data_IF_942469803838
#
_entry.id   IF_942469803838
#
_cell.length_a   1.000
_cell.length_b   1.000
_cell.length_c   1.000
_cell.angle_alpha   90.00
_cell.angle_beta   90.00
_cell.angle_gamma   90.00
#
_symmetry.space_group_name_H-M   'P 1'
#
loop_
_entity.id
_entity.type
_entity.pdbx_description
1 polymer ?
#
# COMPACT_ATOMS: atom_id res chain seq x y z
N UNK A 1 12.40 -32.74 63.14
CA UNK A 1 11.36 -33.53 62.50
C UNK A 1 11.17 -33.59 61.15
N UNK A 2 11.43 -34.72 60.87
CA UNK A 2 11.54 -35.41 59.38
C UNK A 2 9.86 -35.81 59.08
N UNK A 3 10.16 -35.47 57.67
CA UNK A 3 9.20 -36.72 56.82
C UNK A 3 9.36 -36.74 55.46
N UNK A 4 10.41 -37.02 55.14
CA UNK A 4 10.16 -37.64 53.74
C UNK A 4 9.57 -38.30 52.85
N UNK A 5 8.91 -38.72 52.11
CA UNK A 5 8.82 -39.92 50.82
C UNK A 5 7.88 -38.92 49.97
N UNK A 6 8.18 -38.69 48.30
CA UNK A 6 8.81 -39.95 48.03
C UNK A 6 7.92 -40.38 46.60
N UNK A 7 6.99 -40.44 45.50
CA UNK A 7 6.53 -41.61 44.83
C UNK A 7 6.31 -40.90 43.47
N UNK A 8 6.94 -40.84 42.51
CA UNK A 8 6.44 -40.49 41.41
C UNK A 8 6.78 -42.34 40.52
N UNK A 9 5.69 -42.91 39.99
CA UNK A 9 6.09 -43.60 39.34
C UNK A 9 6.13 -43.32 37.08
N UNK A 10 6.72 -43.40 36.65
CA UNK A 10 6.99 -43.47 35.22
C UNK A 10 6.30 -44.75 34.67
N UNK A 11 5.93 -45.03 33.70
CA UNK A 11 6.32 -45.72 32.25
C UNK A 11 4.88 -46.18 31.44
N UNK A 12 5.64 -46.00 30.06
CA UNK A 12 5.07 -46.23 28.87
C UNK A 12 3.88 -46.59 27.97
N UNK A 13 3.75 -46.21 27.06
CA UNK A 13 3.96 -47.19 25.50
C UNK A 13 2.68 -47.55 25.07
N UNK A 14 2.37 -47.01 23.56
CA UNK A 14 2.34 -48.01 22.61
C UNK A 14 1.00 -48.40 22.04
N UNK A 15 0.41 -48.61 20.92
CA UNK A 15 -0.74 -48.13 19.94
C UNK A 15 -1.76 -49.30 19.91
N UNK A 16 -3.17 -49.55 19.82
CA UNK A 16 -3.67 -50.80 18.98
C UNK A 16 -4.40 -50.18 17.58
N UNK A 17 -4.00 -51.40 16.64
CA UNK A 17 -3.75 -51.28 15.18
C UNK A 17 -5.72 -51.05 14.43
N UNK A 18 -5.47 -51.14 13.36
CA UNK A 18 -6.48 -51.37 12.78
C UNK A 18 -7.01 -52.59 12.28
N UNK A 19 -8.19 -52.91 11.48
CA UNK A 19 -7.66 -53.34 10.07
C UNK A 19 -8.98 -52.83 8.62
N UNK A 20 -8.17 -52.84 7.86
CA UNK A 20 -8.34 -52.87 6.57
C UNK A 20 -9.97 -53.34 5.75
N UNK A 21 -9.95 -52.31 4.52
CA UNK A 21 -10.14 -53.14 2.89
C UNK A 21 -11.34 -53.39 2.30
N UNK A 22 -12.07 -52.46 1.55
CA UNK A 22 -12.18 -53.20 0.70
C UNK A 22 -12.19 -52.02 -0.45
N UNK A 23 -11.67 -51.79 -1.52
CA UNK A 23 -12.27 -52.38 -3.26
C UNK A 23 -12.89 -51.60 -4.15
N UNK A 24 -12.21 -50.79 -4.81
CA UNK A 24 -11.79 -51.08 -6.69
C UNK A 24 -12.82 -50.51 -7.11
N UNK A 25 -12.02 -49.54 -8.38
CA UNK A 25 -11.82 -49.86 -9.15
C UNK A 25 -12.91 -48.74 -10.70
N UNK A 26 -12.27 -48.24 -11.50
CA UNK A 26 -12.76 -47.97 -12.93
C UNK A 26 -13.79 -46.39 -13.21
N UNK A 27 -13.67 -45.75 -14.29
CA UNK A 27 -12.30 -45.82 -15.53
C UNK A 27 -12.97 -44.12 -16.00
N UNK A 28 -11.60 -43.70 -16.69
CA UNK A 28 -12.02 -42.75 -17.74
C UNK A 28 -12.88 -43.15 -19.11
N UNK A 29 -13.28 -42.53 -19.78
CA UNK A 29 -13.12 -42.28 -21.04
C UNK A 29 -12.43 -40.94 -21.66
N UNK A 30 -11.70 -41.02 -22.50
CA UNK A 30 -11.08 -40.41 -23.54
C UNK A 30 -12.58 -40.08 -24.65
N UNK A 31 -12.47 -38.55 -25.47
CA UNK A 31 -13.17 -38.45 -26.19
C UNK A 31 -12.69 -37.02 -26.82
N UNK A 32 -11.92 -37.48 -27.77
CA UNK A 32 -11.15 -36.78 -28.73
C UNK A 32 -12.52 -36.18 -29.81
N UNK A 33 -12.24 -35.24 -29.98
CA UNK A 33 -13.08 -34.67 -31.35
C UNK A 33 -12.29 -33.70 -31.86
N UNK A 34 -11.62 -34.28 -33.43
CA UNK A 34 -11.30 -33.52 -34.28
C UNK A 34 -11.83 -32.29 -34.55
N UNK A 35 -11.41 -30.96 -35.36
CA UNK A 35 -11.27 -29.89 -36.45
C UNK A 35 -13.00 -29.86 -36.92
N UNK A 36 -12.97 -28.15 -37.01
CA UNK A 36 -13.42 -27.83 -38.24
C UNK A 36 -13.29 -26.20 -37.97
N UNK A 37 -12.35 -26.04 -39.31
CA UNK A 37 -11.86 -25.04 -40.02
C UNK A 37 -13.37 -24.24 -40.27
N UNK A 38 -13.00 -22.63 -40.34
CA UNK A 38 -13.21 -21.87 -40.99
C UNK A 38 -12.88 -19.99 -40.65
N UNK A 39 -11.71 -19.65 -41.24
CA UNK A 39 -11.24 -18.02 -40.91
C UNK A 39 -12.69 -17.15 -41.57
N UNK A 40 -12.89 -15.89 -40.46
CA UNK A 40 -13.18 -14.83 -41.61
C UNK A 40 -12.02 -13.83 -40.79
N UNK A 41 -11.34 -13.39 -41.97
CA UNK A 41 -10.43 -12.09 -42.14
C UNK A 41 -11.22 -11.43 -42.22
N UNK A 42 -11.26 -10.05 -41.48
CA UNK A 42 -12.07 -8.47 -41.89
C UNK A 42 -11.06 -7.63 -41.96
N UNK A 43 -9.97 -7.51 -42.47
CA UNK A 43 -9.08 -6.39 -43.03
C UNK A 43 -10.13 -5.75 -43.65
N UNK A 44 -9.85 -4.32 -43.47
CA UNK A 44 -10.52 -3.16 -44.20
C UNK A 44 -9.97 -1.71 -43.60
N UNK A 45 -8.93 -1.43 -43.82
CA UNK A 45 -8.76 -0.33 -43.86
C UNK A 45 -8.98 0.97 -43.53
N UNK A 46 -8.84 2.50 -42.39
CA UNK A 46 -8.84 3.75 -42.75
C UNK A 46 -9.71 4.76 -42.75
N UNK A 47 -9.83 5.10 -41.49
CA UNK A 47 -9.18 6.93 -41.67
C UNK A 47 -10.44 8.12 -40.87
N UNK A 48 -9.72 8.73 -40.32
CA UNK A 48 -10.45 9.55 -39.33
C UNK A 48 -10.85 9.57 -38.16
N UNK A 49 -10.87 10.18 -36.96
CA UNK A 49 -10.19 11.57 -36.92
C UNK A 49 -9.53 11.85 -35.43
N UNK A 50 -8.61 12.40 -35.11
CA UNK A 50 -8.23 13.61 -33.94
C UNK A 50 -8.00 12.75 -32.78
N UNK A 51 -7.33 13.18 -31.88
CA UNK A 51 -7.04 13.29 -30.82
C UNK A 51 -7.34 12.19 -29.38
N UNK A 52 -5.84 11.36 -29.50
CA UNK A 52 -5.59 11.54 -27.99
C UNK A 52 -6.67 10.86 -26.66
N UNK A 53 -6.71 9.56 -27.29
CA UNK A 53 -7.19 8.45 -25.91
C UNK A 53 -5.82 8.43 -25.19
N UNK A 54 -5.11 8.89 -24.86
CA UNK A 54 -4.17 8.40 -23.92
C UNK A 54 -4.24 6.89 -23.57
N UNK A 55 -3.38 5.76 -24.29
CA UNK A 55 -3.30 4.38 -24.08
C UNK A 55 -2.32 4.81 -22.71
N UNK A 56 -3.14 3.89 -21.66
CA UNK A 56 -2.91 4.05 -19.87
C UNK A 56 -2.09 3.04 -20.62
N UNK A 57 -0.43 3.00 -20.55
CA UNK A 57 -0.01 1.99 -20.84
C UNK A 57 0.50 1.51 -19.32
N UNK A 58 -0.96 0.83 -18.91
CA UNK A 58 -0.70 0.35 -17.29
C UNK A 58 -0.03 -1.32 -17.62
N UNK A 59 1.06 -0.94 -16.78
CA UNK A 59 2.46 -2.42 -16.86
C UNK A 59 1.73 -3.06 -15.87
N UNK A 60 1.01 -4.38 -16.10
CA UNK A 60 0.74 -5.34 -15.30
C UNK A 60 1.74 -6.09 -14.09
N UNK A 61 1.71 -5.67 -13.44
CA UNK A 61 2.69 -6.79 -11.97
C UNK A 61 2.16 -7.95 -12.02
N UNK A 62 3.00 -8.86 -12.08
CA UNK A 62 2.79 -10.42 -11.50
C UNK A 62 2.03 -10.25 -10.32
N UNK A 63 1.23 -11.16 -9.59
CA UNK A 63 1.01 -11.31 -8.46
C UNK A 63 1.83 -11.34 -7.48
N UNK A 64 2.91 -11.99 -7.58
CA UNK A 64 4.29 -12.29 -6.76
C UNK A 64 4.98 -10.79 -6.36
N UNK A 65 4.69 -9.90 -6.81
CA UNK A 65 5.76 -8.69 -6.63
C UNK A 65 4.35 -7.57 -6.70
N UNK A 66 3.16 -7.67 -6.49
CA UNK A 66 2.38 -6.94 -5.50
C UNK A 66 2.36 -6.55 -4.46
N UNK A 67 2.69 -7.00 -3.49
CA UNK A 67 2.84 -6.76 -2.16
C UNK A 67 4.22 -5.95 -2.29
N UNK A 68 5.33 -6.36 -2.74
CA UNK A 68 6.34 -5.13 -3.07
C UNK A 68 6.00 -4.53 -3.62
N UNK A 69 5.72 -3.88 -4.64
CA UNK A 69 4.80 -2.79 -5.21
C UNK A 69 4.79 -1.57 -3.98
N UNK A 70 3.17 -2.58 -3.67
CA UNK A 70 2.48 -1.82 -2.43
C UNK A 70 3.34 -1.49 -1.72
N UNK A 71 4.44 -2.36 -0.38
CA UNK A 71 5.37 -1.33 0.16
C UNK A 71 6.10 -0.42 -0.44
N UNK A 72 6.60 -0.38 -1.52
CA UNK A 72 7.54 0.73 -2.12
C UNK A 72 6.93 1.97 -2.22
N UNK A 73 5.54 1.81 -2.28
CA UNK A 73 4.43 2.72 -2.76
C UNK A 73 4.14 3.79 -1.22
N UNK A 74 4.37 3.21 -0.36
CA UNK A 74 4.46 3.30 1.04
C UNK A 74 5.49 3.86 2.06
N UNK A 75 6.76 3.62 0.83
CA UNK A 75 8.05 3.57 1.45
C UNK A 75 8.29 5.67 1.28
N UNK A 76 8.49 6.10 2.50
CA UNK A 76 9.32 7.56 2.46
C UNK A 76 10.69 7.46 2.01
N UNK A 77 11.09 8.09 0.69
CA UNK A 77 12.25 7.76 0.98
C UNK A 77 13.55 8.83 1.71
N UNK A 78 13.09 10.03 1.87
CA UNK A 78 13.41 10.68 3.03
C UNK A 78 13.45 10.68 4.34
N UNK A 79 12.60 9.34 5.29
CA UNK A 79 12.72 9.43 6.48
C UNK A 79 12.60 7.37 6.30
N UNK A 80 13.25 6.91 7.16
CA UNK A 80 12.96 5.66 7.84
C UNK A 80 12.36 5.61 8.99
N UNK A 81 11.28 4.94 9.04
CA UNK A 81 10.25 4.70 10.19
C UNK A 81 10.44 3.55 10.38
N UNK A 82 10.70 2.75 11.57
CA UNK A 82 10.14 1.41 11.89
C UNK A 82 9.06 0.81 12.40
N UNK A 83 8.97 -0.33 12.03
CA UNK A 83 7.10 -0.86 12.32
C UNK A 83 6.86 -0.69 13.68
N UNK A 84 7.44 -0.68 14.62
CA UNK A 84 7.04 -0.56 15.94
C UNK A 84 7.54 1.24 16.35
N UNK A 85 8.04 1.76 16.07
CA UNK A 85 7.67 3.18 15.84
C UNK A 85 6.85 4.23 15.65
N UNK A 86 6.21 3.71 14.45
CA UNK A 86 4.48 3.79 13.62
C UNK A 86 3.54 3.65 14.62
N UNK A 87 3.47 1.68 15.20
CA UNK A 87 2.62 1.60 16.23
C UNK A 87 2.88 2.31 17.43
N UNK A 88 3.90 2.23 18.17
CA UNK A 88 4.06 3.59 19.01
C UNK A 88 3.40 4.82 18.84
N UNK A 89 3.49 5.38 17.43
CA UNK A 89 2.49 6.60 17.31
C UNK A 89 0.91 6.75 17.87
N UNK A 90 0.35 5.38 17.38
CA UNK A 90 -0.98 6.02 17.13
C UNK A 90 -1.78 5.10 18.49
N UNK A 91 -0.64 4.01 18.94
CA UNK A 91 -0.90 2.74 19.92
C UNK A 91 -0.74 2.72 20.91
N UNK A 92 -1.46 3.39 22.30
CA UNK A 92 -1.09 3.78 23.74
C UNK A 92 -0.52 2.13 24.52
N UNK A 93 0.27 2.68 25.28
CA UNK A 93 0.88 1.80 25.83
C UNK A 93 0.38 0.40 26.42
N UNK A 94 -1.21 0.66 27.07
CA UNK A 94 -2.19 -0.50 27.95
C UNK A 94 -3.09 -0.57 26.36
N UNK A 95 -3.14 -0.60 25.69
CA UNK A 95 -3.87 -1.21 24.11
C UNK A 95 -2.38 -2.03 23.59
N UNK A 96 -0.97 -2.16 23.88
CA UNK A 96 0.14 -3.00 23.08
C UNK A 96 -0.79 -4.50 23.03
N UNK A 97 -1.17 -4.97 23.95
CA UNK A 97 -1.37 -6.12 24.16
C UNK A 97 -2.71 -7.01 23.11
N UNK A 98 -3.58 -5.55 23.18
CA UNK A 98 -4.57 -5.99 22.47
C UNK A 98 -4.48 -5.82 20.70
N UNK A 99 -3.11 -4.62 20.20
CA UNK A 99 -2.60 -4.97 18.83
C UNK A 99 -2.15 -6.01 18.74
N UNK A 100 -1.36 -6.66 19.60
CA UNK A 100 -0.56 -7.89 19.34
C UNK A 100 -1.44 -9.22 19.23
N UNK A 101 -2.50 -8.68 19.87
CA UNK A 101 -3.46 -10.34 19.29
C UNK A 101 -4.26 -10.35 18.06
N UNK A 102 -4.09 -9.51 17.23
CA UNK A 102 -4.01 -8.92 16.18
C UNK A 102 -3.34 -9.45 14.80
N UNK A 103 -3.92 -10.68 13.78
CA UNK A 103 -3.10 -11.00 12.64
C UNK A 103 -2.45 -9.47 12.06
N UNK A 104 -1.39 -9.57 11.26
CA UNK A 104 -0.80 -8.86 11.00
C UNK A 104 -1.77 -8.27 9.71
N UNK A 105 -2.15 -9.04 8.98
CA UNK A 105 -3.30 -8.06 7.73
C UNK A 105 -4.46 -6.57 8.71
N UNK A 106 -5.05 -7.61 9.40
CA UNK A 106 -5.57 -6.87 10.87
C UNK A 106 -5.03 -5.71 11.45
N UNK A 107 -3.60 -5.76 11.80
CA UNK A 107 -2.71 -4.47 11.99
C UNK A 107 -2.13 -3.55 11.37
N UNK A 108 -2.05 -3.50 9.77
CA UNK A 108 -1.78 -3.06 8.70
C UNK A 108 -3.49 -1.92 8.25
N UNK A 109 -4.42 -2.74 8.43
CA UNK A 109 -5.55 -2.23 7.70
C UNK A 109 -6.28 -1.08 9.25
N UNK A 110 -5.68 -1.88 10.64
CA UNK A 110 -5.83 -0.15 11.28
C UNK A 110 -4.53 0.71 11.11
N UNK A 111 -3.91 0.52 10.69
CA UNK A 111 -2.61 1.68 10.14
C UNK A 111 -3.36 2.39 9.44
N UNK A 112 -3.57 1.61 8.06
CA UNK A 112 -4.23 2.00 7.07
C UNK A 112 -5.32 3.46 7.53
N UNK A 113 -6.50 2.77 8.63
CA UNK A 113 -7.55 3.19 8.61
C UNK A 113 -7.21 4.57 9.82
N UNK A 114 -6.06 4.33 10.42
CA UNK A 114 -5.91 5.64 11.05
C UNK A 114 -4.82 6.92 10.26
N UNK A 115 -4.14 6.28 9.14
CA UNK A 115 -3.63 7.04 7.99
C UNK A 115 -4.44 7.96 7.60
N UNK A 116 -5.63 7.09 7.02
CA UNK A 116 -6.62 8.00 6.27
C UNK A 116 -7.59 8.85 7.11
N UNK A 117 -7.92 8.48 8.53
CA UNK A 117 -8.64 9.53 9.49
C UNK A 117 -7.31 11.23 9.76
N UNK A 118 -6.25 10.61 9.47
CA UNK A 118 -5.36 11.93 9.14
C UNK A 118 -5.61 12.29 8.00
N UNK A 119 -5.98 11.95 7.07
CA UNK A 119 -5.52 12.62 5.27
C UNK A 119 -7.17 13.49 5.90
N UNK A 120 -8.27 12.64 6.27
CA UNK A 120 -9.59 13.56 6.04
C UNK A 120 -9.50 14.45 6.56
N UNK A 121 -8.52 14.43 7.89
CA UNK A 121 -8.63 16.00 9.07
C UNK A 121 -7.75 16.79 8.15
N UNK A 122 -6.93 16.79 7.70
CA UNK A 122 -5.98 17.50 6.46
C UNK A 122 -6.23 18.29 5.28
N UNK A 123 -7.81 17.45 4.98
CA UNK A 123 -8.23 18.02 3.80
C UNK A 123 -9.38 18.82 4.17
N UNK A 124 -10.03 18.14 5.34
CA UNK A 124 -10.83 19.22 5.70
C UNK A 124 -10.44 20.68 6.52
N UNK A 125 -9.05 20.43 6.62
CA UNK A 125 -8.44 22.12 7.10
C UNK A 125 -7.96 22.75 6.05
N UNK A 126 -7.49 21.91 5.15
CA UNK A 126 -7.25 22.85 3.89
C UNK A 126 -8.59 23.00 3.13
N UNK A 127 -9.61 22.75 2.96
CA UNK A 127 -10.90 22.92 2.80
C UNK A 127 -11.90 24.74 3.15
N UNK A 128 -11.33 24.37 4.37
CA UNK A 128 -11.83 25.43 4.88
C UNK A 128 -10.62 27.24 5.00
N UNK A 129 -9.98 26.50 4.53
CA UNK A 129 -9.38 27.80 3.98
C UNK A 129 -9.63 28.76 2.74
N UNK A 130 -10.41 30.12 3.19
CA UNK A 130 -10.84 30.57 2.32
C UNK A 130 -9.61 30.84 0.73
N UNK A 131 -9.97 30.86 -0.28
CA UNK A 131 -9.25 31.15 -1.40
C UNK A 131 -9.23 32.70 -1.56
N UNK A 132 -10.03 33.78 -1.37
CA UNK A 132 -10.15 35.02 -1.35
C UNK A 132 -8.38 35.75 -0.96
N UNK A 133 -8.11 36.88 -1.66
CA UNK A 133 -6.67 37.57 -1.76
C UNK A 133 -6.57 38.70 -0.73
N UNK A 134 -7.20 38.27 0.72
CA UNK A 134 -6.86 39.07 1.62
C UNK A 134 -5.44 38.32 2.38
N UNK A 135 -4.64 37.24 1.49
CA UNK A 135 -3.73 36.46 2.40
C UNK A 135 -3.69 35.24 3.46
N UNK A 136 -2.80 35.22 3.83
CA UNK A 136 -3.06 33.94 4.70
C UNK A 136 -2.43 34.63 6.22
N UNK A 137 -3.84 34.83 7.17
CA UNK A 137 -3.52 35.65 8.26
C UNK A 137 -3.08 34.06 9.15
N UNK A 138 -2.52 34.55 10.46
CA UNK A 138 -1.98 33.51 11.36
C UNK A 138 -2.91 32.65 12.03
N UNK A 139 -4.28 32.79 11.50
CA UNK A 139 -5.24 31.55 12.23
C UNK A 139 -4.95 30.75 10.64
N UNK A 140 -4.91 31.14 10.01
CA UNK A 140 -4.93 30.14 8.27
C UNK A 140 -3.55 29.50 7.79
N UNK A 141 -2.00 30.42 8.49
CA UNK A 141 -0.79 29.46 8.61
C UNK A 141 -1.23 28.48 9.66
N UNK A 142 -2.07 28.51 10.39
CA UNK A 142 -1.99 27.78 11.96
C UNK A 142 -2.72 26.33 11.18
N UNK A 143 -3.76 26.72 10.39
CA UNK A 143 -4.19 25.38 9.95
C UNK A 143 -3.75 24.84 8.41
N UNK A 144 -2.94 25.48 8.03
CA UNK A 144 -2.13 24.75 6.86
C UNK A 144 -1.24 24.06 7.39
N UNK A 145 -0.31 24.86 8.64
CA UNK A 145 0.70 23.35 9.47
C UNK A 145 0.19 22.44 9.99
N UNK A 146 -1.15 22.56 10.52
CA UNK A 146 -1.75 22.11 11.25
C UNK A 146 -2.22 20.19 10.53
N UNK A 147 -2.52 20.57 9.00
CA UNK A 147 -2.73 20.03 7.95
C UNK A 147 -1.64 19.02 7.35
N UNK A 148 -0.62 19.68 7.58
CA UNK A 148 0.68 19.66 7.04
C UNK A 148 1.21 18.15 8.31
N UNK A 149 1.27 18.53 9.25
CA UNK A 149 0.90 17.81 10.32
C UNK A 149 0.87 17.04 10.46
N UNK A 150 -0.48 16.88 10.18
CA UNK A 150 -1.75 15.54 10.23
C UNK A 150 -1.04 14.49 9.13
N UNK A 151 -1.03 15.14 7.58
CA UNK A 151 -0.86 14.25 5.89
C UNK A 151 0.40 13.51 6.65
N UNK A 152 1.58 14.48 7.44
CA UNK A 152 2.90 13.60 8.09
C UNK A 152 2.82 12.71 9.31
N UNK A 153 1.66 12.00 10.09
CA UNK A 153 1.75 11.40 10.95
C UNK A 153 0.83 10.08 10.08
N UNK A 154 -0.20 10.07 8.55
CA UNK A 154 -0.55 9.27 8.01
C UNK A 154 0.50 9.10 7.08
N UNK A 155 1.76 9.61 6.91
CA UNK A 155 2.61 9.36 6.00
C UNK A 155 3.73 8.64 6.95
N UNK A 156 4.22 8.45 8.43
CA UNK A 156 4.73 7.92 8.81
C UNK A 156 3.94 6.31 9.31
N UNK A 157 2.80 6.12 9.30
CA UNK A 157 1.96 5.14 9.28
C UNK A 157 2.39 4.02 8.11
N UNK A 158 1.78 4.77 7.12
CA UNK A 158 2.53 4.16 5.76
C UNK A 158 3.87 3.92 5.28
N UNK A 159 4.87 4.73 5.52
CA UNK A 159 6.41 4.17 5.96
C UNK A 159 6.31 3.10 6.82
N UNK A 160 6.09 2.93 7.88
CA UNK A 160 6.46 1.60 9.32
C UNK A 160 5.38 0.45 8.68
N UNK A 161 4.11 0.79 7.84
CA UNK A 161 3.94 -0.58 7.11
C UNK A 161 4.92 -1.11 5.87
N UNK A 162 5.67 -0.22 5.44
CA UNK A 162 6.70 -0.83 4.10
C UNK A 162 7.96 -1.06 4.71
N UNK A 163 8.68 -0.49 6.07
CA UNK A 163 9.12 -1.54 6.84
C UNK A 163 8.79 -2.52 7.74
N UNK A 164 7.72 -2.58 8.08
CA UNK A 164 7.49 -4.25 8.58
C UNK A 164 7.50 -5.26 7.51
N UNK A 165 7.03 -4.46 5.93
CA UNK A 165 6.96 -5.41 4.82
C UNK A 165 8.57 -5.84 5.01
N UNK A 166 9.05 -5.00 5.01
CA UNK A 166 10.88 -5.22 4.79
C UNK A 166 11.14 -6.40 5.79
N UNK A 167 11.21 -6.29 7.12
CA UNK A 167 11.28 -6.28 8.16
C UNK A 167 10.56 -8.15 7.94
N UNK A 168 10.09 -8.53 7.48
CA UNK A 168 9.27 -9.70 7.06
C UNK A 168 7.95 -9.84 8.24
N UNK A 169 7.73 -9.00 8.81
CA UNK A 169 6.46 -9.16 9.96
C UNK A 169 5.33 -9.11 9.00
N UNK A 170 4.85 -8.45 8.05
CA UNK A 170 4.11 -8.43 7.07
C UNK A 170 4.14 -9.17 5.72
N UNK A 171 3.77 -10.48 5.18
CA UNK A 171 3.90 -11.02 4.20
C UNK A 171 3.24 -10.35 3.06
N UNK A 172 3.91 -10.66 1.76
CA UNK A 172 3.37 -10.19 0.36
C UNK A 172 1.84 -10.28 0.56
N UNK A 173 1.00 -12.17 0.07
CA UNK A 173 -0.25 -12.01 0.86
C UNK A 173 -1.27 -10.89 1.98
N UNK A 174 0.14 -11.32 3.06
CA UNK A 174 -0.85 -10.51 4.26
C UNK A 174 -1.16 -8.85 3.97
N UNK A 175 -0.33 -8.15 3.29
CA UNK A 175 -0.68 -6.82 2.89
C UNK A 175 -1.23 -6.33 1.57
N UNK A 176 -1.20 -7.67 0.52
CA UNK A 176 -2.39 -7.17 -0.61
C UNK A 176 -3.87 -7.34 -0.27
N UNK A 177 -3.85 -8.34 0.84
CA UNK A 177 -5.53 -8.56 1.22
C UNK A 177 -5.60 -7.69 1.83
N UNK A 178 -4.61 -6.96 3.23
CA UNK A 178 -4.92 -5.89 3.60
C UNK A 178 -5.41 -4.43 2.85
N UNK A 179 -4.62 -3.96 2.04
CA UNK A 179 -5.20 -3.35 0.60
C UNK A 179 -6.21 -3.70 0.22
N UNK A 180 -6.10 -4.59 -0.19
CA UNK A 180 -7.79 -4.81 -0.42
C UNK A 180 -8.94 -4.62 0.23
N UNK A 181 -9.02 -5.14 1.94
CA UNK A 181 -9.96 -5.09 2.70
C UNK A 181 -9.98 -3.27 2.90
N UNK A 182 -9.37 -3.02 2.70
CA UNK A 182 -9.18 -1.09 3.50
C UNK A 182 -9.76 -0.90 2.63
N UNK A 183 -10.29 -0.80 1.06
CA UNK A 183 -10.89 -0.29 -0.15
C UNK A 183 -11.12 1.12 -0.13
N UNK A 184 -9.39 1.32 -0.69
CA UNK A 184 -8.87 2.75 -0.97
C UNK A 184 -10.00 3.57 -2.08
N UNK A 185 -10.63 4.69 -1.74
CA UNK A 185 -11.10 5.38 -2.17
C UNK A 185 -10.78 6.26 -2.89
N UNK A 186 -10.46 5.29 -4.32
CA UNK A 186 -9.77 6.89 -5.37
C UNK A 186 -10.50 8.29 -5.53
N UNK A 187 -11.63 8.61 -5.28
CA UNK A 187 -12.33 9.69 -5.64
C UNK A 187 -11.73 10.71 -3.80
N UNK A 188 -11.79 10.64 -2.71
CA UNK A 188 -11.51 10.55 -1.94
C UNK A 188 -9.69 11.31 -1.81
N UNK A 189 -8.74 10.31 -2.24
CA UNK A 189 -7.69 10.84 -2.99
C UNK A 189 -7.46 11.90 -3.64
N UNK A 190 -8.24 11.83 -4.76
CA UNK A 190 -8.06 12.89 -5.41
C UNK A 190 -8.58 14.12 -5.20
N UNK A 191 -9.42 14.35 -3.63
CA UNK A 191 -10.01 15.43 -3.28
C UNK A 191 -8.61 15.84 -2.40
N UNK A 192 -8.22 15.13 -2.00
CA UNK A 192 -7.14 15.49 -1.14
C UNK A 192 -6.07 16.29 -1.68
N UNK A 193 -5.43 15.58 -2.68
CA UNK A 193 -4.20 16.01 -3.71
C UNK A 193 -4.76 17.75 -4.26
N UNK A 194 -6.32 17.73 -4.66
CA UNK A 194 -6.75 18.77 -5.76
C UNK A 194 -6.78 19.98 -4.28
N UNK A 195 -7.22 19.76 -2.98
CA UNK A 195 -7.47 20.51 -2.08
C UNK A 195 -6.01 21.21 -1.55
N UNK A 196 -5.14 20.31 -1.18
CA UNK A 196 -3.59 20.71 -0.86
C UNK A 196 -3.21 21.39 -2.47
N UNK A 197 -3.32 20.97 -3.32
CA UNK A 197 -2.65 21.72 -4.61
C UNK A 197 -3.00 23.33 -4.66
N UNK A 198 -4.29 23.54 -4.59
CA UNK A 198 -5.41 24.43 -4.72
C UNK A 198 -4.50 25.54 -3.35
N UNK A 199 -4.27 24.91 -2.65
CA UNK A 199 -3.99 25.99 -1.19
C UNK A 199 -2.95 26.23 -1.32
N UNK A 200 -2.22 25.52 -1.54
CA UNK A 200 -0.62 25.57 -1.70
C UNK A 200 -0.02 26.52 -3.25
N UNK A 201 -0.78 26.32 -4.05
CA UNK A 201 -0.54 27.48 -5.35
C UNK A 201 -1.54 28.87 -4.80
N UNK A 202 -2.27 28.82 -4.67
CA UNK A 202 -2.72 30.21 -4.20
C UNK A 202 -2.21 31.07 -3.26
N UNK A 203 -1.02 30.72 -2.18
CA UNK A 203 -0.88 31.15 -1.36
C UNK A 203 0.70 30.89 -1.30
N UNK A 204 1.14 30.31 -2.47
CA UNK A 204 2.64 30.21 -2.55
C UNK A 204 3.69 29.47 -1.95
N UNK A 205 2.96 28.64 -1.29
CA UNK A 205 3.41 27.40 -0.02
C UNK A 205 3.95 26.66 -0.70
N UNK A 206 5.13 25.79 0.34
CA UNK A 206 6.47 24.97 -0.78
C UNK A 206 5.46 23.96 -0.20
N UNK A 207 5.18 22.86 -0.87
CA UNK A 207 4.41 21.56 -0.82
C UNK A 207 4.93 20.33 -1.76
N UNK A 208 5.42 19.38 -1.67
CA UNK A 208 5.79 18.52 -2.66
C UNK A 208 4.90 17.26 -2.18
N UNK A 209 4.02 16.42 -3.31
CA UNK A 209 3.11 15.70 -3.09
C UNK A 209 3.64 14.15 -3.20
N UNK A 210 3.61 13.28 -2.53
CA UNK A 210 4.39 12.04 -2.46
C UNK A 210 3.76 11.14 -2.60
N UNK A 211 4.34 10.09 -3.37
CA UNK A 211 3.49 8.99 -4.21
C UNK A 211 3.80 9.11 -5.63
N UNK A 212 4.46 9.44 -6.02
CA UNK A 212 4.87 9.67 -7.65
C UNK A 212 6.23 9.33 -7.73
N UNK A 213 6.72 7.98 -8.19
CA UNK A 213 8.10 7.40 -9.10
C UNK A 213 7.61 8.62 -10.27
N UNK A 214 7.60 9.97 -10.26
CA UNK A 214 7.83 10.62 -11.40
C UNK A 214 9.48 11.07 -11.76
N UNK A 215 9.45 10.16 -12.58
CA UNK A 215 10.37 10.25 -14.09
C UNK A 215 10.65 11.97 -14.03
N UNK A 216 11.74 12.48 -13.65
CA UNK A 216 12.00 13.72 -13.65
C UNK A 216 14.27 13.46 -12.94
N UNK A 217 14.76 12.42 -13.49
CA UNK A 217 16.01 12.84 -14.21
C UNK A 217 15.90 12.68 -15.55
N UNK A 218 15.39 13.52 -16.13
CA UNK A 218 16.54 13.48 -17.60
C UNK A 218 17.78 14.08 -16.98
N UNK A 219 18.71 13.00 -17.25
CA UNK A 219 20.68 13.69 -16.87
C UNK A 219 20.28 14.71 -18.18
N UNK A 220 21.15 15.89 -17.68
CA UNK A 220 21.18 16.68 -18.29
C UNK A 220 22.20 16.34 -19.06
N UNK A 221 21.90 16.10 -20.96
CA UNK A 221 22.41 16.11 -21.83
C UNK A 221 23.93 17.30 -22.04
N UNK A 222 25.22 16.50 -21.26
CA UNK A 222 26.19 17.04 -21.37
C UNK A 222 27.02 16.58 -22.73
N UNK A 223 26.34 17.33 -23.84
CA UNK A 223 26.86 17.01 -25.21
C UNK A 223 25.96 18.68 -25.65
N UNK A 224 26.99 19.54 -25.42
CA UNK A 224 26.96 21.13 -26.17
C UNK A 224 27.80 21.40 -26.47
N UNK A 225 29.06 20.75 -27.43
CA UNK A 225 29.84 21.32 -27.30
C UNK A 225 30.44 22.37 -27.04
N UNK A 226 31.65 23.73 -26.49
CA UNK A 226 32.23 24.48 -26.24
C UNK A 226 32.89 24.38 -27.73
N UNK A 227 32.88 24.94 -29.28
CA UNK A 227 33.05 25.10 -29.85
C UNK A 227 33.49 26.16 -30.63
N UNK A 228 33.78 27.32 -29.57
CA UNK A 228 34.37 28.60 -30.02
C UNK A 228 36.23 28.30 -31.29
N UNK A 229 35.32 28.35 -31.71
CA UNK A 229 36.11 28.81 -33.08
C UNK A 229 36.18 30.36 -33.87
N UNK A 230 37.27 31.68 -34.16
CA UNK A 230 37.32 32.29 -33.98
C UNK A 230 37.29 33.40 -33.56
#
# INVERSE_FOLDING_TARGET
MTDELDSTPTDESQPADGPQAAGESNAAPDHEHEGSDEGCTTESSAAGTGSGIEESLGVTIPDDHVGAFVAQAFEDVERSTEWTEAVEAVVADEARDAWRSLSARQQVVELLTMADRYDERATDLLEGIPLDRGGLDDDLRERFEEATRLRRNADVLRDGIAAGYAEGRVGDDELVAAVEDFEFDTASIAEREDALDTVANTYDLDFRPYGGTLMTEREPDEDAEEFEAW
#
